data_IF_274278799940
#
_entry.id   IF_274278799940
#
_cell.length_a   1.000
_cell.length_b   1.000
_cell.length_c   1.000
_cell.angle_alpha   90.00
_cell.angle_beta   90.00
_cell.angle_gamma   90.00
#
_symmetry.space_group_name_H-M   'P 1'
#
loop_
_entity.id
_entity.type
_entity.pdbx_description
1 polymer ?
#
# COMPACT_ATOMS: atom_id res chain seq x y z
N UNK A 1 11.10 -5.04 5.38
CA UNK A 1 10.82 -5.68 4.86
C UNK A 1 11.51 -7.23 4.35
N UNK A 2 11.43 -8.33 4.80
CA UNK A 2 12.55 -9.57 3.80
C UNK A 2 11.42 -9.61 2.36
N UNK A 3 12.22 -9.24 1.75
CA UNK A 3 11.77 -10.09 0.23
C UNK A 3 12.08 -12.00 0.36
N UNK A 4 11.01 -12.25 -0.75
CA UNK A 4 11.35 -13.73 -0.88
C UNK A 4 10.52 -13.86 -2.20
N UNK A 5 11.96 -14.88 -3.03
CA UNK A 5 11.28 -15.46 -4.51
C UNK A 5 10.56 -16.02 -4.32
N UNK A 6 9.22 -16.22 -5.32
CA UNK A 6 8.30 -17.02 -5.41
C UNK A 6 8.45 -17.45 -6.74
N UNK A 7 8.55 -19.04 -7.17
CA UNK A 7 8.51 -19.95 -7.96
C UNK A 7 7.65 -19.78 -9.13
N UNK A 8 8.06 -19.69 -9.98
CA UNK A 8 7.12 -19.95 -11.06
C UNK A 8 6.15 -20.74 -11.27
N UNK A 9 6.21 -22.18 -10.82
CA UNK A 9 5.11 -22.87 -10.65
C UNK A 9 4.08 -22.78 -9.75
N UNK A 10 4.25 -21.42 -8.62
CA UNK A 10 3.32 -21.78 -7.78
C UNK A 10 2.10 -21.02 -8.35
N UNK A 11 1.40 -21.75 -9.08
CA UNK A 11 0.09 -21.25 -10.15
C UNK A 11 -0.57 -20.52 -9.04
N UNK A 12 -1.16 -20.39 -8.26
CA UNK A 12 -2.46 -19.83 -7.35
C UNK A 12 -1.57 -19.12 -7.20
N UNK A 13 -0.51 -18.64 -6.11
CA UNK A 13 -0.28 -17.53 -6.28
C UNK A 13 0.36 -16.15 -6.99
N UNK A 14 0.81 -16.85 -8.29
CA UNK A 14 0.91 -15.93 -9.21
C UNK A 14 -0.53 -14.91 -9.42
N UNK A 15 -1.20 -16.07 -9.55
CA UNK A 15 -2.87 -15.57 -10.20
C UNK A 15 -3.40 -14.93 -8.97
N UNK A 16 -3.11 -15.14 -7.67
CA UNK A 16 -3.22 -14.35 -6.92
C UNK A 16 -2.14 -12.38 -7.17
N UNK A 17 -1.60 -12.96 -7.30
CA UNK A 17 -0.56 -11.92 -7.43
C UNK A 17 -1.13 -11.07 -8.77
N UNK A 18 -1.46 -11.39 -9.56
CA UNK A 18 -1.68 -10.85 -11.19
C UNK A 18 -3.12 -10.23 -10.53
N UNK A 19 -4.14 -10.64 -10.01
CA UNK A 19 -5.19 -10.14 -9.00
C UNK A 19 -4.74 -8.52 -8.58
N UNK A 20 -3.74 -9.23 -7.34
CA UNK A 20 -3.36 -7.51 -6.97
C UNK A 20 -2.69 -6.79 -7.39
N UNK A 21 -2.34 -6.94 -8.89
CA UNK A 21 -1.94 -5.80 -9.59
C UNK A 21 -2.81 -4.91 -10.56
N UNK A 22 -4.61 -5.58 -10.72
CA UNK A 22 -5.25 -4.96 -11.75
C UNK A 22 -5.91 -3.62 -10.65
N UNK A 23 -5.53 -3.63 -9.32
CA UNK A 23 -6.20 -2.73 -8.23
C UNK A 23 -6.20 -3.10 -6.88
N UNK A 24 -5.34 -3.82 -6.64
CA UNK A 24 -4.84 -3.92 -5.32
C UNK A 24 -5.75 -5.23 -5.05
N UNK A 25 -5.49 -6.21 -3.95
CA UNK A 25 -6.54 -7.51 -3.09
C UNK A 25 -6.08 -7.24 -1.87
N UNK A 26 -7.41 -7.79 -0.92
CA UNK A 26 -7.45 -8.04 0.39
C UNK A 26 -7.73 -9.89 0.31
N UNK A 27 -6.63 -9.99 1.29
CA UNK A 27 -6.85 -11.34 1.44
C UNK A 27 -7.10 -11.96 2.89
N UNK A 28 -8.75 -12.44 2.95
CA UNK A 28 -9.00 -12.65 4.38
C UNK A 28 -9.09 -13.58 4.58
N UNK A 29 -8.07 -14.29 5.77
CA UNK A 29 -7.25 -15.18 6.22
C UNK A 29 -8.60 -16.16 6.73
N UNK A 30 -9.56 -17.65 6.72
CA UNK A 30 -10.29 -18.01 7.95
C UNK A 30 -10.64 -17.44 9.48
N UNK A 31 -8.94 -17.43 10.33
CA UNK A 31 -9.62 -16.74 11.43
C UNK A 31 -9.64 -15.22 11.17
N UNK A 32 -10.17 -14.72 10.22
CA UNK A 32 -10.77 -13.21 9.84
C UNK A 32 -9.32 -12.15 10.09
N UNK A 33 -8.08 -12.76 9.50
CA UNK A 33 -7.27 -11.56 9.56
C UNK A 33 -7.06 -11.17 8.53
N UNK A 34 -6.64 -9.75 7.82
CA UNK A 34 -6.92 -8.91 6.49
C UNK A 34 -5.26 -8.89 6.14
N UNK A 35 -5.11 -8.89 5.13
CA UNK A 35 -3.72 -8.33 4.20
C UNK A 35 -3.96 -8.02 3.14
N UNK A 36 -3.26 -6.61 2.73
CA UNK A 36 -3.14 -6.19 2.00
C UNK A 36 -2.42 -6.64 1.14
N UNK A 37 -2.30 -6.98 -0.44
CA UNK A 37 -1.45 -7.40 -1.36
C UNK A 37 -1.76 -6.28 -2.16
N UNK A 38 -0.81 -5.45 -2.75
CA UNK A 38 -0.60 -4.22 -3.65
C UNK A 38 1.14 -4.73 -4.52
N UNK A 39 0.51 -4.30 -5.73
CA UNK A 39 2.29 -4.14 -6.52
C UNK A 39 2.84 -3.16 -5.81
N UNK A 40 4.27 -2.98 -5.54
CA UNK A 40 5.03 -1.94 -5.26
C UNK A 40 5.80 -1.49 -6.45
N UNK A 41 5.35 -0.36 -6.65
CA UNK A 41 5.45 0.49 -7.89
C UNK A 41 6.37 1.95 -6.87
N UNK A 42 6.91 2.09 -7.88
CA UNK A 42 8.20 3.10 -6.94
C UNK A 42 7.26 4.52 -7.40
N UNK A 43 6.99 4.30 -8.44
CA UNK A 43 6.69 6.22 -8.61
C UNK A 43 4.74 6.22 -7.88
N UNK A 44 4.43 4.99 -7.24
CA UNK A 44 3.00 5.10 -6.42
C UNK A 44 3.46 5.15 -4.93
N UNK A 45 4.70 4.74 -4.82
CA UNK A 45 5.40 4.49 -3.38
C UNK A 45 6.34 6.05 -3.24
N UNK A 46 6.37 6.11 -3.92
CA UNK A 46 7.07 7.77 -4.20
C UNK A 46 5.95 9.28 -3.85
N UNK A 47 4.83 8.93 -4.44
CA UNK A 47 3.43 9.36 -4.60
C UNK A 47 3.04 9.65 -3.55
N UNK A 48 2.66 8.67 -2.57
CA UNK A 48 1.97 8.14 -1.40
C UNK A 48 2.82 9.04 -0.10
N UNK A 49 4.32 8.40 -0.73
CA UNK A 49 5.00 9.30 0.38
C UNK A 49 5.06 10.76 0.66
N UNK A 50 5.12 11.37 -0.21
CA UNK A 50 4.88 12.82 -0.59
C UNK A 50 4.09 13.12 -0.34
N UNK A 51 2.45 12.58 -0.49
CA UNK A 51 1.20 13.08 -0.19
C UNK A 51 0.66 12.61 1.15
N UNK A 52 2.08 11.88 2.05
CA UNK A 52 1.47 11.83 3.65
C UNK A 52 2.96 12.99 4.13
N UNK A 53 3.64 13.61 3.99
CA UNK A 53 4.52 14.68 4.11
C UNK A 53 3.92 16.21 4.05
N UNK A 54 3.41 16.23 2.92
CA UNK A 54 2.51 17.18 2.09
C UNK A 54 1.33 17.45 3.12
N UNK A 55 0.48 16.18 3.30
CA UNK A 55 -0.42 16.24 4.47
C UNK A 55 -0.24 16.52 5.37
N UNK A 56 0.99 16.11 6.16
CA UNK A 56 1.16 16.67 7.75
C UNK A 56 2.37 18.06 7.97
N UNK A 57 1.93 18.70 6.07
CA UNK A 57 2.52 20.11 6.28
C UNK A 57 1.31 21.00 6.33
N UNK A 58 0.63 20.70 5.57
CA UNK A 58 -1.01 21.40 5.59
C UNK A 58 -1.95 21.51 7.10
N UNK A 59 -1.68 20.33 7.96
CA UNK A 59 -1.95 20.31 8.81
C UNK A 59 -1.87 21.11 10.37
N UNK A 60 -0.24 21.42 10.37
CA UNK A 60 0.25 22.22 10.69
C UNK A 60 0.45 23.87 10.78
N UNK A 61 -0.12 24.29 9.36
CA UNK A 61 -0.61 25.26 9.08
C UNK A 61 -1.90 26.12 9.30
N UNK A 62 -3.08 25.02 9.70
CA UNK A 62 -4.64 25.80 9.83
C UNK A 62 -4.29 25.52 11.56
N UNK A 63 -3.35 25.40 12.26
CA UNK A 63 -3.24 25.92 13.80
C UNK A 63 -2.68 27.10 13.85
N UNK A 64 -2.13 27.64 13.08
CA UNK A 64 -1.69 29.07 12.98
C UNK A 64 -2.51 30.18 13.11
N UNK A 65 -3.38 29.71 12.01
CA UNK A 65 -4.86 30.89 12.11
C UNK A 65 -5.80 31.35 13.23
N UNK A 66 -6.19 30.21 14.32
CA UNK A 66 -7.04 29.74 14.60
C UNK A 66 -6.94 30.41 16.48
N UNK A 67 -5.40 31.38 16.25
CA UNK A 67 -5.33 31.84 17.42
C UNK A 67 -4.62 33.39 17.33
N UNK A 68 -5.02 34.34 16.28
CA UNK A 68 -5.66 35.54 15.60
C UNK A 68 -6.46 36.23 16.10
#
# INVERSE_FOLDING_TARGET
MKTVAVSARAKTLINILKQAQKGGLILRSPEGREFVITELDEKKLWHDAAKKHFSEAYDDQDSIYDNL
#
